data_IF_203271831715
#
_entry.id   IF_203271831715
#
_cell.length_a   1.000
_cell.length_b   1.000
_cell.length_c   1.000
_cell.angle_alpha   90.00
_cell.angle_beta   90.00
_cell.angle_gamma   90.00
#
_symmetry.space_group_name_H-M   'P 1'
#
loop_
_entity.id
_entity.type
_entity.pdbx_description
1 polymer ?
#
# COMPACT_ATOMS: atom_id res chain seq x y z
N UNK A 1 49.04 20.18 63.17
CA UNK A 1 48.64 18.61 62.86
C UNK A 1 48.08 18.66 61.77
N UNK A 2 46.75 19.30 61.90
CA UNK A 2 45.33 19.45 60.59
C UNK A 2 45.54 20.17 59.19
N UNK A 3 46.82 20.73 58.97
CA UNK A 3 47.19 20.92 57.56
C UNK A 3 47.87 20.09 56.71
N UNK A 4 48.49 18.82 57.17
CA UNK A 4 48.91 18.23 56.76
C UNK A 4 47.77 17.15 56.07
N UNK A 5 47.08 16.56 57.16
CA UNK A 5 45.66 15.53 56.86
C UNK A 5 44.74 16.31 55.97
N UNK A 6 44.22 17.87 56.12
CA UNK A 6 43.65 18.01 54.95
C UNK A 6 44.16 18.59 53.54
N UNK A 7 45.62 18.31 53.55
CA UNK A 7 46.30 18.48 52.13
C UNK A 7 46.39 16.55 51.48
N UNK A 8 46.87 15.82 52.43
CA UNK A 8 46.49 14.19 51.81
C UNK A 8 45.25 14.10 51.41
N UNK A 9 43.56 14.37 52.14
CA UNK A 9 42.39 14.20 51.98
C UNK A 9 42.08 14.87 50.62
N UNK A 10 42.75 16.14 50.15
CA UNK A 10 42.15 16.60 48.87
C UNK A 10 43.16 16.10 47.95
N UNK A 11 44.49 15.56 48.11
CA UNK A 11 44.92 15.01 47.29
C UNK A 11 44.82 13.69 47.16
N UNK A 12 43.76 12.76 47.39
CA UNK A 12 42.98 11.53 47.50
C UNK A 12 42.11 11.55 46.29
N UNK A 13 41.01 13.03 47.09
CA UNK A 13 40.06 13.41 45.96
C UNK A 13 40.29 13.95 45.27
N UNK A 14 41.18 14.86 44.43
CA UNK A 14 42.12 14.68 43.41
C UNK A 14 42.08 13.83 42.33
N UNK A 15 42.73 12.30 43.05
CA UNK A 15 43.35 11.25 42.09
C UNK A 15 41.81 10.82 41.80
N UNK A 16 40.68 10.63 42.62
CA UNK A 16 39.64 9.96 42.59
C UNK A 16 38.71 10.45 41.59
N UNK A 17 38.65 11.78 41.55
CA UNK A 17 38.00 12.83 40.59
C UNK A 17 38.79 12.72 39.12
N UNK A 18 40.20 12.28 39.08
CA UNK A 18 41.01 12.06 37.74
C UNK A 18 40.48 10.79 37.52
N UNK A 19 40.63 10.17 37.96
CA UNK A 19 40.29 8.28 37.64
C UNK A 19 38.78 8.29 37.12
N UNK A 20 37.77 8.58 37.63
CA UNK A 20 36.53 8.88 37.25
C UNK A 20 36.33 9.28 35.93
N UNK A 21 37.33 10.45 36.08
CA UNK A 21 36.93 11.06 34.43
C UNK A 21 37.53 10.88 33.28
N UNK A 22 38.68 9.42 33.20
CA UNK A 22 38.38 8.28 32.54
C UNK A 22 37.23 7.65 32.14
N UNK A 23 36.53 7.10 32.66
CA UNK A 23 35.39 6.63 32.54
C UNK A 23 34.51 7.17 32.01
N UNK A 24 33.88 8.35 32.81
CA UNK A 24 32.74 9.30 32.58
C UNK A 24 33.09 9.90 30.77
N UNK A 25 34.29 9.93 30.41
CA UNK A 25 34.57 10.14 29.14
C UNK A 25 34.11 8.90 28.19
N UNK A 26 35.01 7.95 28.70
CA UNK A 26 34.80 6.39 27.87
C UNK A 26 33.03 6.21 27.64
N UNK A 27 31.79 6.28 28.97
CA UNK A 27 30.90 5.78 28.99
C UNK A 27 30.28 7.28 28.17
N UNK A 28 30.20 8.64 27.98
CA UNK A 28 29.93 9.54 27.07
C UNK A 28 29.79 9.71 25.81
N UNK A 29 30.97 8.95 25.39
CA UNK A 29 31.26 8.58 23.81
C UNK A 29 30.17 7.30 23.44
N UNK A 30 30.34 6.39 24.13
CA UNK A 30 29.45 5.35 23.94
C UNK A 30 27.68 5.64 23.70
N UNK A 31 27.60 6.39 24.78
CA UNK A 31 26.29 6.72 25.03
C UNK A 31 26.06 7.86 24.57
N UNK A 32 26.41 8.79 24.26
CA UNK A 32 25.58 10.23 23.24
C UNK A 32 26.11 10.32 21.70
N UNK A 33 27.14 9.56 21.75
CA UNK A 33 28.05 9.85 19.83
C UNK A 33 27.22 8.63 19.50
N UNK A 34 27.26 6.85 20.23
CA UNK A 34 27.07 5.98 19.19
C UNK A 34 25.53 5.62 19.91
N UNK A 35 25.09 5.88 20.59
CA UNK A 35 23.65 5.28 21.11
C UNK A 35 22.87 6.55 20.61
N UNK A 36 23.15 7.75 21.08
CA UNK A 36 21.33 9.06 21.24
C UNK A 36 21.78 9.52 19.89
N UNK A 37 23.17 9.81 19.28
CA UNK A 37 23.68 10.45 18.16
C UNK A 37 23.20 9.30 16.83
N UNK A 38 23.53 7.78 17.02
CA UNK A 38 23.09 6.80 16.09
C UNK A 38 21.34 7.17 16.03
N UNK A 39 20.81 6.64 17.24
CA UNK A 39 19.38 7.08 17.35
C UNK A 39 18.63 8.16 16.72
N UNK A 40 19.09 9.14 16.88
CA UNK A 40 18.65 10.86 16.07
C UNK A 40 19.15 10.38 14.81
N UNK A 41 20.21 9.70 14.14
CA UNK A 41 20.56 9.27 12.57
C UNK A 41 19.59 9.10 11.68
N UNK A 42 18.97 7.47 12.59
CA UNK A 42 18.13 6.88 12.38
C UNK A 42 16.81 7.04 11.96
N UNK A 43 16.60 8.14 13.19
CA UNK A 43 14.80 8.36 13.21
C UNK A 43 14.74 9.53 12.35
N UNK A 44 16.01 10.08 11.79
CA UNK A 44 15.81 11.02 10.70
C UNK A 44 16.03 10.49 9.04
N UNK A 45 16.33 8.71 9.25
CA UNK A 45 16.59 8.15 7.72
C UNK A 45 14.82 7.55 7.57
N UNK A 46 14.52 7.41 9.02
CA UNK A 46 12.65 6.88 9.00
C UNK A 46 11.73 7.86 8.46
N UNK A 47 12.12 9.17 8.70
CA UNK A 47 10.93 10.32 8.44
C UNK A 47 11.53 10.33 6.82
N UNK A 48 12.61 9.97 6.37
CA UNK A 48 12.79 10.24 4.95
C UNK A 48 12.55 8.98 4.45
N UNK A 49 11.99 7.74 4.74
CA UNK A 49 11.45 6.44 4.13
C UNK A 49 10.45 6.53 3.38
N UNK A 50 10.21 5.29 2.20
CA UNK A 50 9.35 5.62 1.51
C UNK A 50 8.84 3.74 1.68
N UNK A 51 6.97 3.62 2.07
CA UNK A 51 6.64 2.26 2.15
C UNK A 51 6.61 1.92 0.30
N UNK A 52 7.04 1.06 0.06
CA UNK A 52 6.72 0.46 -1.45
C UNK A 52 6.36 -1.11 -1.57
N UNK A 53 5.16 -1.28 -1.84
CA UNK A 53 4.10 -2.16 -1.74
C UNK A 53 3.22 -2.60 -3.08
N UNK A 54 3.36 -3.56 -3.37
CA UNK A 54 2.46 -4.24 -4.60
C UNK A 54 0.85 -4.51 -3.92
N UNK A 55 -0.26 -4.07 -3.94
CA UNK A 55 -1.19 -4.11 -2.91
C UNK A 55 -2.33 -5.05 -3.82
N UNK A 56 -2.70 -6.01 -3.72
CA UNK A 56 -3.84 -6.57 -4.67
C UNK A 56 -5.25 -6.24 -4.77
N UNK A 57 -6.13 -5.32 -5.44
CA UNK A 57 -6.86 -5.22 -6.05
C UNK A 57 -7.88 -5.95 -6.19
N UNK A 58 -9.01 -6.33 -5.77
CA UNK A 58 -10.28 -7.66 -6.48
C UNK A 58 -11.27 -6.98 -6.93
N UNK A 59 -11.36 -6.79 -8.02
CA UNK A 59 -12.54 -5.62 -8.72
C UNK A 59 -13.51 -6.53 -9.14
N UNK A 60 -14.94 -6.48 -9.22
CA UNK A 60 -16.10 -7.33 -9.73
C UNK A 60 -16.95 -5.90 -10.71
N UNK A 61 -16.65 -6.66 -11.92
CA UNK A 61 -17.56 -5.33 -12.76
C UNK A 61 -18.69 -6.09 -13.55
N UNK A 62 -19.84 -5.60 -13.17
CA UNK A 62 -21.28 -5.86 -13.91
C UNK A 62 -20.83 -5.65 -15.67
N UNK A 63 -21.23 -6.77 -16.29
CA UNK A 63 -21.23 -6.93 -17.63
C UNK A 63 -22.82 -7.00 -18.32
N UNK A 64 -23.55 -5.70 -18.42
CA UNK A 64 -24.51 -6.45 -19.13
C UNK A 64 -24.46 -5.73 -20.48
N UNK A 65 -24.92 -7.01 -21.05
CA UNK A 65 -25.13 -6.73 -22.64
C UNK A 65 -26.53 -7.11 -23.41
N UNK A 66 -26.74 -6.31 -23.96
CA UNK A 66 -27.86 -6.39 -25.16
C UNK A 66 -27.51 -6.91 -26.48
N UNK A 67 -27.31 -8.45 -26.84
CA UNK A 67 -27.17 -8.96 -27.97
C UNK A 67 -28.52 -9.11 -28.91
N UNK A 68 -28.31 -8.27 -30.10
CA UNK A 68 -29.26 -8.40 -30.86
C UNK A 68 -28.93 -9.62 -31.86
N UNK A 69 -29.91 -10.85 -32.26
CA UNK A 69 -29.87 -11.82 -32.73
C UNK A 69 -30.95 -11.59 -33.96
N UNK A 70 -30.35 -11.45 -35.35
CA UNK A 70 -31.17 -10.94 -36.46
C UNK A 70 -30.54 -12.40 -37.90
N UNK A 71 -31.40 -13.80 -37.61
CA UNK A 71 -30.97 -14.91 -38.46
C UNK A 71 -31.75 -15.26 -38.97
N UNK A 72 -31.58 -15.52 -40.54
CA UNK A 72 -32.76 -16.60 -41.15
C UNK A 72 -32.73 -18.00 -40.46
N UNK A 73 -33.42 -18.57 -40.26
CA UNK A 73 -34.25 -19.64 -39.50
C UNK A 73 -35.20 -20.84 -40.04
N UNK A 74 -35.03 -21.95 -40.11
CA UNK A 74 -36.04 -22.75 -40.04
C UNK A 74 -36.86 -22.97 -38.82
N UNK A 75 -38.03 -22.78 -38.87
CA UNK A 75 -38.72 -22.95 -37.27
C UNK A 75 -40.04 -24.15 -37.54
N UNK A 76 -39.90 -25.31 -37.13
CA UNK A 76 -41.02 -26.22 -37.13
C UNK A 76 -42.09 -26.11 -36.13
N UNK A 77 -43.04 -25.83 -37.34
CA UNK A 77 -44.52 -25.53 -36.26
C UNK A 77 -44.88 -26.79 -35.07
N UNK A 78 -45.41 -26.53 -34.11
CA UNK A 78 -45.17 -27.37 -32.90
C UNK A 78 -46.62 -28.20 -32.65
N UNK A 79 -47.86 -27.25 -33.32
CA UNK A 79 -49.33 -27.55 -33.09
C UNK A 79 -49.91 -27.25 -34.78
N UNK A 80 -50.98 -27.72 -34.77
CA UNK A 80 -51.81 -27.32 -36.16
C UNK A 80 -51.91 -25.83 -35.66
N UNK A 81 -51.98 -25.49 -36.47
CA UNK A 81 -51.97 -23.70 -36.25
C UNK A 81 -52.79 -23.34 -37.79
N UNK A 82 -54.71 -22.48 -37.19
CA UNK A 82 -55.14 -22.01 -38.04
C UNK A 82 -54.88 -20.91 -38.75
N UNK A 83 -55.24 -20.48 -40.16
CA UNK A 83 -54.97 -19.21 -40.97
C UNK A 83 -56.70 -19.01 -41.37
N UNK A 84 -57.15 -17.77 -40.59
CA UNK A 84 -58.60 -17.52 -41.19
C UNK A 84 -58.51 -16.77 -42.04
N UNK A 85 -59.52 -16.65 -42.66
CA UNK A 85 -59.84 -16.08 -44.17
C UNK A 85 -58.67 -16.23 -45.22
N UNK A 86 -57.93 -16.95 -45.58
CA UNK A 86 -56.67 -17.01 -46.22
C UNK A 86 -57.62 -16.98 -48.12
N UNK A 87 -57.03 -15.61 -48.52
CA UNK A 87 -57.61 -15.68 -50.18
C UNK A 87 -56.69 -16.85 -50.88
N UNK A 88 -57.88 -17.76 -51.33
CA UNK A 88 -57.26 -18.96 -52.22
C UNK A 88 -57.86 -18.85 -53.65
N UNK A 89 -57.11 -19.18 -54.60
CA UNK A 89 -57.72 -19.53 -55.66
C UNK A 89 -57.44 -20.73 -56.85
N UNK A 90 -58.70 -21.41 -56.68
CA UNK A 90 -58.76 -23.01 -56.83
C UNK A 90 -59.34 -22.52 -58.53
N UNK A 91 -58.30 -23.59 -59.29
CA UNK A 91 -58.79 -23.79 -60.65
C UNK A 91 -58.83 -24.94 -60.82
N UNK A 92 -60.66 -25.01 -61.33
CA UNK A 92 -60.84 -26.60 -61.66
C UNK A 92 -61.33 -26.51 -63.17
N UNK A 93 -60.52 -26.87 -63.82
CA UNK A 93 -61.16 -27.06 -65.41
C UNK A 93 -61.56 -25.33 -66.21
N UNK A 94 -62.93 -25.19 -66.64
CA UNK A 94 -63.40 -24.11 -67.09
C UNK A 94 -63.59 -23.25 -66.09
N UNK A 95 -63.33 -23.43 -64.54
CA UNK A 95 -64.14 -22.79 -63.58
C UNK A 95 -62.94 -21.81 -62.84
N UNK A 96 -62.78 -20.89 -62.44
CA UNK A 96 -61.85 -20.49 -61.46
C UNK A 96 -63.46 -20.03 -60.02
N UNK A 97 -62.44 -20.63 -59.13
CA UNK A 97 -62.85 -19.63 -57.73
C UNK A 97 -62.30 -19.13 -56.89
N UNK A 98 -62.51 -17.84 -56.36
CA UNK A 98 -61.97 -16.97 -55.40
C UNK A 98 -63.12 -16.71 -54.39
N UNK A 99 -62.22 -16.90 -53.54
CA UNK A 99 -63.05 -16.78 -52.12
C UNK A 99 -62.14 -16.69 -50.63
N UNK A 100 -62.70 -16.42 -49.83
CA UNK A 100 -61.91 -16.83 -48.39
C UNK A 100 -61.94 -18.15 -47.86
N UNK A 101 -61.21 -18.91 -47.22
CA UNK A 101 -61.15 -19.86 -46.41
C UNK A 101 -60.12 -20.12 -45.22
N UNK A 102 -60.43 -20.91 -44.60
CA UNK A 102 -59.90 -21.70 -43.69
C UNK A 102 -59.06 -22.55 -43.42
N UNK A 103 -57.72 -22.27 -43.60
CA UNK A 103 -56.55 -23.01 -43.71
C UNK A 103 -55.41 -23.70 -42.68
N UNK A 104 -55.83 -24.50 -41.79
CA UNK A 104 -54.74 -25.43 -40.86
C UNK A 104 -53.70 -25.77 -41.35
N UNK A 105 -52.63 -25.17 -40.97
CA UNK A 105 -50.82 -25.47 -41.18
C UNK A 105 -50.76 -26.46 -40.13
N UNK A 106 -50.34 -28.13 -40.99
CA UNK A 106 -50.43 -29.04 -39.42
C UNK A 106 -49.29 -28.99 -38.81
N UNK A 107 -48.81 -29.41 -37.44
CA UNK A 107 -47.69 -29.76 -36.68
C UNK A 107 -47.04 -30.58 -37.28
N UNK A 108 -45.59 -30.08 -37.09
CA UNK A 108 -44.11 -30.55 -38.18
C UNK A 108 -44.02 -30.05 -39.60
N UNK A 109 -44.98 -29.09 -40.12
CA UNK A 109 -44.43 -28.59 -41.05
C UNK A 109 -43.23 -27.12 -40.83
N UNK A 110 -42.48 -27.22 -41.64
CA UNK A 110 -40.92 -26.50 -41.62
C UNK A 110 -41.37 -25.25 -42.14
N UNK A 111 -41.23 -23.68 -41.46
CA UNK A 111 -41.45 -22.75 -41.69
C UNK A 111 -39.85 -21.10 -41.72
N UNK A 112 -39.38 -20.63 -43.08
CA UNK A 112 -38.44 -20.27 -42.83
C UNK A 112 -39.21 -18.60 -42.59
N UNK A 113 -38.25 -18.80 -41.10
CA UNK A 113 -38.20 -17.06 -40.68
C UNK A 113 -37.12 -16.25 -40.44
N UNK A 114 -37.30 -15.25 -40.32
CA UNK A 114 -36.41 -14.02 -40.11
C UNK A 114 -36.58 -13.47 -38.37
N UNK A 115 -35.83 -14.43 -37.83
CA UNK A 115 -35.75 -14.57 -36.16
C UNK A 115 -34.99 -12.93 -36.21
N UNK A 116 -35.79 -12.46 -35.52
CA UNK A 116 -35.10 -10.85 -34.81
C UNK A 116 -35.44 -10.66 -33.33
N UNK A 117 -34.50 -10.62 -32.47
CA UNK A 117 -34.86 -10.47 -31.24
C UNK A 117 -33.85 -9.61 -30.61
N UNK A 118 -33.45 -9.23 -29.24
CA UNK A 118 -32.67 -9.14 -28.24
C UNK A 118 -32.43 -9.72 -27.13
N UNK A 119 -31.41 -10.55 -27.04
CA UNK A 119 -31.00 -11.31 -25.24
C UNK A 119 -30.76 -10.56 -24.93
N UNK A 120 -31.02 -10.60 -23.37
CA UNK A 120 -30.09 -9.47 -22.35
C UNK A 120 -29.19 -10.91 -21.99
N UNK A 121 -28.26 -10.35 -21.85
CA UNK A 121 -26.97 -11.29 -20.88
C UNK A 121 -26.17 -10.19 -19.85
N UNK A 122 -26.06 -11.01 -18.87
CA UNK A 122 -25.83 -10.39 -18.03
C UNK A 122 -24.40 -11.51 -16.82
N UNK A 123 -23.42 -11.11 -16.31
CA UNK A 123 -22.27 -11.57 -16.49
C UNK A 123 -21.65 -10.55 -15.31
N UNK A 124 -21.03 -11.35 -14.09
CA UNK A 124 -19.89 -10.67 -13.03
C UNK A 124 -18.70 -10.97 -13.63
N UNK A 125 -17.95 -10.09 -13.98
CA UNK A 125 -16.35 -10.30 -14.19
C UNK A 125 -15.50 -9.62 -13.08
N UNK A 126 -14.64 -10.93 -12.57
CA UNK A 126 -13.60 -10.64 -11.70
C UNK A 126 -12.16 -10.85 -11.89
N UNK A 127 -11.74 -10.17 -11.46
CA UNK A 127 -9.91 -9.58 -12.08
C UNK A 127 -9.35 -8.93 -10.81
N UNK A 128 -8.33 -9.91 -10.74
CA UNK A 128 -7.19 -9.44 -9.46
C UNK A 128 -6.22 -8.64 -10.41
N UNK A 129 -5.54 -7.66 -10.01
CA UNK A 129 -4.75 -6.29 -10.66
C UNK A 129 -3.84 -6.47 -9.03
N UNK A 130 -2.78 -6.27 -8.98
CA UNK A 130 -1.81 -5.22 -8.55
C UNK A 130 -1.50 -4.02 -8.90
N UNK A 131 -1.81 -3.15 -7.67
CA UNK A 131 -1.38 -1.53 -7.64
C UNK A 131 0.21 -1.55 -6.48
N UNK A 132 0.98 -0.68 -7.40
CA UNK A 132 1.95 -0.64 -7.02
C UNK A 132 1.77 0.64 -5.93
N UNK A 133 2.27 0.69 -4.67
CA UNK A 133 2.22 2.13 -3.87
C UNK A 133 3.34 2.41 -4.06
N UNK A 134 3.41 3.73 -3.54
CA UNK A 134 4.88 4.43 -3.10
C UNK A 134 4.61 5.84 -1.89
N UNK A 135 4.73 5.14 -0.72
CA UNK A 135 4.10 6.01 0.20
C UNK A 135 5.24 6.69 1.05
N UNK A 136 5.60 7.43 0.92
CA UNK A 136 6.12 8.72 1.76
C UNK A 136 6.04 8.37 3.20
N UNK A 137 7.06 8.04 4.04
CA UNK A 137 6.47 7.76 5.88
C UNK A 137 6.09 8.90 6.33
N UNK A 138 6.18 10.06 5.94
CA UNK A 138 5.82 11.47 6.40
C UNK A 138 4.17 11.37 6.06
N UNK A 139 3.62 10.89 5.26
CA UNK A 139 2.11 10.57 5.05
C UNK A 139 1.30 9.62 5.30
N UNK A 140 1.79 9.18 6.53
CA UNK A 140 1.21 8.04 7.14
C UNK A 140 0.93 8.35 8.78
N UNK A 141 0.17 7.54 8.96
CA UNK A 141 -0.19 7.23 10.74
C UNK A 141 0.96 6.88 11.49
N UNK A 142 1.93 6.42 10.70
CA UNK A 142 3.02 6.35 11.60
C UNK A 142 4.10 7.37 11.54
N UNK A 143 3.82 8.41 11.21
CA UNK A 143 4.70 9.38 11.19
C UNK A 143 5.07 10.31 12.50
N UNK A 144 3.76 10.70 12.85
CA UNK A 144 3.42 11.12 14.47
C UNK A 144 3.97 10.43 15.58
N UNK A 145 3.89 9.18 15.90
CA UNK A 145 4.73 8.49 16.64
C UNK A 145 6.14 8.39 16.47
N UNK A 146 6.38 8.14 15.16
CA UNK A 146 8.03 8.27 15.08
C UNK A 146 8.43 9.68 15.90
N UNK A 147 8.05 10.75 15.17
CA UNK A 147 8.06 12.06 15.87
C UNK A 147 8.49 12.38 17.06
N UNK A 148 7.25 11.82 17.73
CA UNK A 148 7.12 11.93 19.63
C UNK A 148 8.14 11.12 20.07
N UNK A 149 8.78 9.73 19.50
CA UNK A 149 9.83 9.26 19.87
C UNK A 149 11.14 9.98 19.59
N UNK A 150 11.38 10.64 18.61
CA UNK A 150 12.42 11.78 18.19
C UNK A 150 12.77 12.65 19.12
N UNK A 151 11.40 13.15 19.83
CA UNK A 151 11.00 14.28 20.80
C UNK A 151 11.43 13.85 22.21
N UNK A 152 11.16 13.00 22.21
CA UNK A 152 11.42 12.18 23.75
C UNK A 152 13.02 12.40 23.71
N UNK A 153 13.36 11.37 22.83
CA UNK A 153 14.96 11.74 22.82
C UNK A 153 16.07 12.82 22.64
N UNK A 154 15.11 13.63 21.65
CA UNK A 154 16.02 15.18 21.21
C UNK A 154 16.51 15.72 22.64
N UNK A 155 15.84 15.86 23.63
CA UNK A 155 16.46 16.58 24.79
C UNK A 155 17.90 16.24 25.24
N UNK A 156 17.80 14.80 25.53
CA UNK A 156 18.67 14.36 25.75
C UNK A 156 20.03 14.23 25.27
N UNK A 157 20.02 14.21 24.10
CA UNK A 157 20.92 14.11 22.86
C UNK A 157 21.66 15.66 22.96
N UNK A 158 20.89 16.72 23.37
CA UNK A 158 21.51 18.38 22.85
C UNK A 158 21.95 18.39 24.47
N UNK A 159 21.23 18.15 25.69
CA UNK A 159 21.71 18.33 26.88
C UNK A 159 23.32 17.66 26.73
N UNK A 160 23.97 16.49 26.44
CA UNK A 160 24.81 15.71 26.32
C UNK A 160 26.03 16.81 24.97
N UNK A 161 25.62 17.12 23.66
CA UNK A 161 25.86 17.86 22.66
C UNK A 161 26.77 18.96 22.85
N UNK A 162 26.73 20.05 24.27
CA UNK A 162 27.06 20.86 24.31
C UNK A 162 27.95 20.96 24.96
N UNK A 163 28.66 19.58 25.23
CA UNK A 163 30.10 19.20 26.55
C UNK A 163 30.91 18.47 25.74
N UNK A 164 31.93 18.71 25.62
CA UNK A 164 33.63 18.23 24.89
C UNK A 164 33.42 16.57 25.35
N UNK A 165 33.23 16.07 24.00
CA UNK A 165 33.18 14.47 23.56
C UNK A 165 34.43 13.62 24.03
N UNK A 166 35.71 14.32 23.32
CA UNK A 166 36.83 13.84 23.43
C UNK A 166 37.64 14.65 24.70
N UNK A 167 38.67 14.28 24.87
CA UNK A 167 39.53 14.72 25.82
C UNK A 167 40.28 15.66 24.89
N UNK A 168 39.94 15.73 23.71
CA UNK A 168 41.23 16.56 22.89
C UNK A 168 40.42 18.27 22.76
N UNK A 169 39.59 18.12 23.01
CA UNK A 169 38.54 19.44 23.06
C UNK A 169 38.38 20.18 24.65
N UNK A 170 38.88 19.45 25.48
CA UNK A 170 38.81 19.94 26.84
C UNK A 170 40.25 21.02 26.88
N UNK A 171 39.83 22.66 26.88
CA UNK A 171 40.57 23.47 26.99
C UNK A 171 41.76 23.45 28.14
N UNK A 172 41.80 22.50 28.77
CA UNK A 172 43.35 22.41 29.70
C UNK A 172 44.27 21.18 28.87
N UNK A 173 43.30 20.46 27.86
CA UNK A 173 44.47 19.17 27.25
C UNK A 173 44.53 19.65 26.05
N UNK A 174 44.63 21.34 25.03
CA UNK A 174 45.06 21.71 24.16
C UNK A 174 46.53 21.99 24.61
N UNK A 175 47.10 22.47 25.69
CA UNK A 175 48.39 22.62 25.68
C UNK A 175 49.27 21.70 26.39
N UNK A 176 48.62 20.41 27.24
CA UNK A 176 49.25 19.55 27.38
C UNK A 176 48.63 18.65 26.98
N UNK A 177 48.76 18.28 25.38
CA UNK A 177 48.05 17.28 25.15
C UNK A 177 49.07 15.70 25.34
N UNK A 178 50.47 15.78 25.16
CA UNK A 178 51.37 14.56 26.03
C UNK A 178 50.90 13.86 27.08
N UNK A 179 50.72 14.41 28.45
CA UNK A 179 50.33 14.40 29.07
C UNK A 179 48.06 13.54 29.45
N UNK A 180 47.76 14.52 28.73
CA UNK A 180 46.20 14.08 28.68
C UNK A 180 46.26 12.98 27.60
N UNK A 181 46.76 12.52 26.82
CA UNK A 181 46.97 11.15 25.68
C UNK A 181 47.25 9.95 26.34
N UNK A 182 48.08 10.18 27.52
CA UNK A 182 48.73 9.59 28.46
C UNK A 182 47.68 8.59 29.19
N UNK A 183 46.81 10.17 30.13
CA UNK A 183 45.86 9.86 30.85
C UNK A 183 44.82 9.45 30.47
N UNK A 184 44.61 9.49 29.20
CA UNK A 184 43.06 9.24 28.83
C UNK A 184 43.00 8.21 27.48
N UNK A 185 44.34 7.81 27.65
CA UNK A 185 44.57 6.37 27.11
C UNK A 185 44.17 4.95 27.54
#
# INVERSE_FOLDING_TARGET
MTSSLSLIINAILIAVVLLMSREIFSLKRMLVRDLLGGLAYNFSLMDQARIKADVPVNLEVPLNLQIPINLATDVTITRDTPIDNAPIKIFAGIITINGPADIVIPAGTVLPIQLNMTVPYQQILKYSTSVTVDIPLVDTSLHTPFVNLQEVVSPYFWAFAGSPFYWEDIAICKPLRAICAWWFK
#
